data_IF_593963975069
#
_entry.id   IF_593963975069
#
_cell.length_a   1.000
_cell.length_b   1.000
_cell.length_c   1.000
_cell.angle_alpha   90.00
_cell.angle_beta   90.00
_cell.angle_gamma   90.00
#
_symmetry.space_group_name_H-M   'P 1'
#
loop_
_entity.id
_entity.type
_entity.pdbx_description
1 polymer ?
#
# COMPACT_ATOMS: atom_id res chain seq x y z
N UNK A 1 4.72 14.31 -7.59
CA UNK A 1 4.74 14.87 -7.03
C UNK A 1 3.31 13.60 -6.15
N UNK A 2 3.19 13.69 -4.27
CA UNK A 2 2.10 12.86 -3.77
C UNK A 2 1.18 13.72 -3.22
N UNK A 3 0.12 13.13 -3.48
CA UNK A 3 -1.22 13.26 -2.83
C UNK A 3 -1.73 12.58 -1.33
N UNK A 4 -2.18 13.69 -0.72
CA UNK A 4 -2.36 13.36 0.90
C UNK A 4 -4.18 13.69 0.59
N UNK A 5 -5.13 12.63 1.34
CA UNK A 5 -6.21 12.96 1.89
C UNK A 5 -6.84 12.92 2.92
N UNK A 6 -7.20 13.64 3.93
CA UNK A 6 -7.53 13.44 5.12
C UNK A 6 -9.39 14.17 5.43
N UNK A 7 -10.30 12.77 5.68
CA UNK A 7 -11.22 12.59 5.84
C UNK A 7 -12.07 12.26 6.98
N UNK A 8 -12.63 12.31 7.82
CA UNK A 8 -13.46 12.02 9.09
C UNK A 8 -14.90 11.44 7.59
N UNK A 9 -14.80 9.69 7.80
CA UNK A 9 -15.95 9.55 7.71
C UNK A 9 -17.32 8.97 8.22
N UNK A 10 -17.08 9.56 9.59
CA UNK A 10 -18.44 9.74 10.63
C UNK A 10 -19.14 8.39 10.60
N UNK A 11 -18.23 7.06 11.22
CA UNK A 11 -18.44 5.24 10.84
C UNK A 11 -19.61 5.44 9.79
N UNK A 12 -19.96 5.86 8.22
CA UNK A 12 -20.42 5.63 7.52
C UNK A 12 -19.92 4.79 6.80
N UNK A 13 -21.40 3.42 6.08
CA UNK A 13 -20.24 2.91 5.38
C UNK A 13 -20.23 3.74 3.88
N UNK A 14 -21.22 4.03 3.50
CA UNK A 14 -21.27 4.57 1.84
C UNK A 14 -20.13 5.68 1.75
N UNK A 15 -19.49 6.54 2.72
CA UNK A 15 -18.76 7.26 2.64
C UNK A 15 -17.40 7.05 2.62
N UNK A 16 -17.18 5.80 3.07
CA UNK A 16 -16.41 4.51 2.82
C UNK A 16 -16.14 4.15 1.60
N UNK A 17 -16.95 3.65 0.85
CA UNK A 17 -17.16 2.71 -0.46
C UNK A 17 -16.94 4.24 -1.29
N UNK A 18 -17.37 5.46 -0.96
CA UNK A 18 -16.87 6.38 -2.04
C UNK A 18 -15.45 6.73 -2.32
N UNK A 19 -15.15 7.23 -0.15
CA UNK A 19 -13.68 7.37 -0.52
C UNK A 19 -12.74 6.26 -1.39
N UNK A 20 -12.85 4.91 -1.20
CA UNK A 20 -12.06 4.01 -1.64
C UNK A 20 -12.38 4.43 -3.26
N UNK A 21 -13.39 3.99 -4.12
CA UNK A 21 -13.21 4.71 -5.62
C UNK A 21 -12.34 5.97 -5.85
N UNK A 22 -12.80 6.66 -4.58
CA UNK A 22 -11.89 8.48 -5.30
C UNK A 22 -10.41 8.20 -5.05
N UNK A 23 -9.87 7.65 -3.97
CA UNK A 23 -8.52 7.64 -3.80
C UNK A 23 -7.77 6.63 -4.91
N UNK A 24 -8.81 5.66 -5.64
CA UNK A 24 -7.97 4.99 -6.63
C UNK A 24 -8.18 5.92 -7.51
N UNK A 25 -9.42 6.77 -7.85
CA UNK A 25 -9.30 7.19 -9.47
C UNK A 25 -8.88 8.73 -9.25
N UNK A 26 -8.19 9.41 -8.35
CA UNK A 26 -7.17 10.34 -7.97
C UNK A 26 -5.64 10.21 -8.07
N UNK A 27 -5.77 8.60 -7.87
CA UNK A 27 -4.38 8.33 -7.77
C UNK A 27 -3.66 9.12 -6.23
N UNK A 28 -4.57 8.91 -5.23
CA UNK A 28 -4.35 9.38 -4.08
C UNK A 28 -3.20 8.47 -3.17
N UNK A 29 -1.95 8.77 -2.78
CA UNK A 29 -0.74 7.87 -2.15
C UNK A 29 -1.01 7.91 -0.69
N UNK A 30 -1.58 8.95 -0.05
CA UNK A 30 -1.71 8.45 1.57
C UNK A 30 -3.15 8.64 1.81
N UNK A 31 -3.84 7.84 2.68
CA UNK A 31 -5.26 8.76 3.40
C UNK A 31 -4.98 8.90 5.04
N UNK A 32 -5.16 9.53 5.37
CA UNK A 32 -5.80 9.81 7.46
C UNK A 32 -6.99 9.89 7.09
N UNK A 33 -7.72 8.64 8.39
CA UNK A 33 -8.95 8.48 7.93
C UNK A 33 -9.21 8.61 9.88
N UNK A 34 -10.33 9.38 10.00
CA UNK A 34 -10.88 9.17 11.23
C UNK A 34 -12.83 8.70 11.13
N UNK A 35 -12.92 8.63 12.13
CA UNK A 35 -14.33 7.34 12.18
C UNK A 35 -15.15 6.81 10.95
N UNK A 36 -13.74 5.28 10.99
CA UNK A 36 -13.70 4.98 10.03
C UNK A 36 -15.25 3.65 10.22
N UNK A 37 -15.92 3.66 9.12
CA UNK A 37 -16.79 2.71 9.33
C UNK A 37 -16.12 1.23 9.58
N UNK A 38 -16.84 0.11 10.87
CA UNK A 38 -16.33 -1.11 11.11
C UNK A 38 -15.29 -1.86 10.51
N UNK A 39 -14.51 -2.19 11.22
CA UNK A 39 -13.33 -3.78 10.84
C UNK A 39 -12.18 -3.28 9.63
N UNK A 40 -11.65 -1.93 9.16
CA UNK A 40 -11.29 -1.71 8.19
C UNK A 40 -10.05 -2.39 8.43
N UNK A 41 -9.76 -3.44 8.19
CA UNK A 41 -8.63 -4.47 8.52
C UNK A 41 -7.99 -4.44 6.67
N UNK A 42 -8.81 -3.76 5.69
CA UNK A 42 -8.79 -4.09 4.09
C UNK A 42 -7.24 -2.71 3.92
N UNK A 43 -7.00 -2.11 5.29
CA UNK A 43 -5.73 -1.17 4.42
C UNK A 43 -4.57 -1.55 5.06
N UNK A 44 -4.41 -2.54 6.01
CA UNK A 44 -3.05 -2.69 7.14
C UNK A 44 -2.06 -3.68 5.32
N UNK A 45 -1.76 -3.10 4.19
CA UNK A 45 -0.65 -3.18 3.08
C UNK A 45 -0.24 -2.07 3.63
N UNK A 46 1.26 -2.54 4.58
CA UNK A 46 2.32 -1.77 5.17
C UNK A 46 3.25 -2.46 3.48
N UNK A 47 3.80 -1.69 2.59
CA UNK A 47 4.49 -1.44 1.25
C UNK A 47 5.91 -2.34 1.97
N UNK A 48 5.66 -3.37 2.52
CA UNK A 48 7.23 -3.94 2.32
C UNK A 48 8.05 -3.60 1.30
N UNK A 49 8.84 -2.46 1.01
CA UNK A 49 9.63 -2.72 0.35
C UNK A 49 10.06 -3.86 -0.57
N UNK A 50 9.70 -4.29 -1.87
CA UNK A 50 10.95 -5.19 -2.50
C UNK A 50 12.29 -5.23 -2.12
N UNK A 51 13.10 -5.49 -1.33
CA UNK A 51 14.15 -6.20 -1.67
C UNK A 51 14.59 -6.89 -2.62
N UNK A 52 14.41 -6.65 -3.82
CA UNK A 52 14.73 -7.94 -4.73
C UNK A 52 16.50 -8.07 -4.20
N UNK A 53 16.55 -9.29 -3.66
CA UNK A 53 17.93 -9.18 -3.76
C UNK A 53 18.46 -9.64 -4.58
N UNK A 54 18.35 -8.93 -5.97
CA UNK A 54 19.30 -9.46 -6.93
C UNK A 54 21.10 -9.53 -7.00
N UNK A 55 21.82 -10.72 -6.46
CA UNK A 55 23.01 -11.19 -6.54
C UNK A 55 23.20 -12.56 -7.27
N UNK A 56 23.28 -11.68 -9.01
CA UNK A 56 23.79 -12.26 -9.48
C UNK A 56 24.59 -13.51 -9.58
N UNK A 57 24.68 -14.49 -10.42
CA UNK A 57 25.43 -16.08 -10.39
C UNK A 57 26.80 -15.53 -10.89
N UNK A 58 27.78 -16.33 -10.36
CA UNK A 58 29.11 -16.33 -11.02
C UNK A 58 28.95 -17.32 -10.89
N UNK A 59 29.18 -18.25 -12.14
CA UNK A 59 29.84 -19.65 -12.80
C UNK A 59 30.79 -19.47 -12.67
N UNK A 60 31.83 -20.19 -12.53
CA UNK A 60 33.34 -20.05 -12.69
C UNK A 60 34.24 -20.61 -11.37
N UNK A 61 35.28 -22.15 -10.90
CA UNK A 61 35.21 -22.72 -11.93
C UNK A 61 36.02 -23.88 -11.05
N UNK A 62 35.88 -25.38 -11.41
CA UNK A 62 36.31 -26.55 -10.89
C UNK A 62 38.09 -25.98 -10.63
N UNK A 63 38.41 -27.01 -9.29
CA UNK A 63 39.74 -27.45 -9.29
C UNK A 63 39.71 -28.79 -8.85
N UNK A 64 39.92 -29.48 -9.29
CA UNK A 64 40.55 -31.18 -8.95
C UNK A 64 41.20 -30.76 -7.47
N UNK A 65 41.51 -31.33 -6.53
CA UNK A 65 42.80 -32.19 -5.68
C UNK A 65 42.04 -33.65 -4.52
#
# INVERSE_FOLDING_TARGET
>A
MGKLLHLNLNHCRTAQDLMTHTVLKQQINVVLLSGPYKGTNLWKRSHRASSTNIRRSSEITDPRS
#
